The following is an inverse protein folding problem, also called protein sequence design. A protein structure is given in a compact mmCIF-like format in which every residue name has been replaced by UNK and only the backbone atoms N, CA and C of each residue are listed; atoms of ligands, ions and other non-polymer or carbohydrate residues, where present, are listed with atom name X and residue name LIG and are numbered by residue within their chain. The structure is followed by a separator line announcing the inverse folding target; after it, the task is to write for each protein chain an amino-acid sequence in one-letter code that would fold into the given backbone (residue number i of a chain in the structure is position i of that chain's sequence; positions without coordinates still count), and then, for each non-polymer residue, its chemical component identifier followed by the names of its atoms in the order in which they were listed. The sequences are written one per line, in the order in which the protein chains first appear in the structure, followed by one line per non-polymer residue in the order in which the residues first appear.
data_IF_202994461237
#
_entry.id   IF_202994461237
#
_cell.length_a   1.000
_cell.length_b   1.000
_cell.length_c   1.000
_cell.angle_alpha   90.00
_cell.angle_beta   90.00
_cell.angle_gamma   90.00
#
_symmetry.space_group_name_H-M   'P 1'
#
loop_
_entity.id
_entity.type
_entity.pdbx_description
1 polymer ?
#
# COMPACT_ATOMS: atom_id res chain seq x y z
N UNK A 1 19.30 5.46 35.52
CA UNK A 1 18.81 5.76 34.14
C UNK A 1 19.68 5.53 32.92
N UNK A 2 19.16 4.82 32.22
CA UNK A 2 20.03 4.15 31.13
C UNK A 2 19.39 4.86 29.87
N UNK A 3 20.27 6.04 29.18
CA UNK A 3 19.31 6.57 28.86
C UNK A 3 19.47 5.50 26.76
N UNK A 4 18.65 5.90 26.08
CA UNK A 4 17.88 4.70 25.01
C UNK A 4 18.88 5.22 24.15
N UNK A 5 19.50 4.32 23.45
CA UNK A 5 20.69 4.28 22.41
C UNK A 5 20.17 4.81 20.83
N UNK A 6 20.07 5.96 20.61
CA UNK A 6 19.93 6.38 19.09
C UNK A 6 19.99 5.56 18.07
N UNK A 7 19.54 4.84 17.58
CA UNK A 7 19.56 4.07 16.14
C UNK A 7 19.95 4.67 14.91
N UNK A 8 21.35 4.68 14.89
CA UNK A 8 21.86 4.91 13.53
C UNK A 8 20.98 4.52 12.37
N UNK A 9 20.75 5.95 11.25
CA UNK A 9 20.37 5.97 10.12
C UNK A 9 20.87 4.92 9.45
N UNK A 10 20.16 3.98 8.86
CA UNK A 10 20.24 2.43 7.87
C UNK A 10 20.66 3.47 6.35
N UNK A 11 21.64 3.07 5.74
CA UNK A 11 21.69 3.66 4.80
C UNK A 11 20.81 3.40 3.87
N UNK A 12 20.37 3.63 3.18
CA UNK A 12 19.14 3.15 1.68
C UNK A 12 20.35 2.44 1.13
N UNK A 13 19.63 1.28 1.09
CA UNK A 13 20.31 0.13 -0.23
C UNK A 13 20.04 0.22 -1.30
N UNK A 14 20.01 0.81 -2.25
CA UNK A 14 20.06 1.21 -3.81
C UNK A 14 19.47 -0.36 -4.15
N UNK A 15 17.77 -0.01 -4.80
CA UNK A 15 17.23 -1.35 -5.33
C UNK A 15 17.19 -1.45 -6.77
N UNK A 16 18.16 -2.60 -7.49
CA UNK A 16 18.34 -2.82 -8.27
C UNK A 16 16.96 -3.18 -9.23
N UNK A 17 16.89 -2.06 -10.07
CA UNK A 17 16.04 -2.02 -11.33
C UNK A 17 15.99 -3.55 -12.18
N UNK A 18 17.46 -3.97 -12.83
CA UNK A 18 17.61 -4.36 -13.66
C UNK A 18 18.21 -5.86 -12.99
N UNK A 19 18.15 -7.33 -13.56
CA UNK A 19 18.81 -7.94 -13.13
C UNK A 19 20.43 -8.36 -13.95
N UNK A 20 21.25 -8.53 -13.43
CA UNK A 20 22.63 -8.21 -14.00
C UNK A 20 22.68 -8.92 -15.13
N UNK A 21 22.13 -10.57 -14.89
CA UNK A 21 21.85 -11.30 -16.03
C UNK A 21 20.58 -11.85 -15.85
N UNK A 22 20.10 -11.21 -17.42
CA UNK A 22 19.14 -12.20 -17.59
C UNK A 22 18.49 -13.63 -17.49
N UNK A 23 17.43 -13.84 -16.63
CA UNK A 23 17.12 -15.72 -17.16
C UNK A 23 16.77 -15.90 -18.32
N UNK A 24 17.25 -16.99 -18.60
CA UNK A 24 16.79 -17.75 -19.82
C UNK A 24 15.69 -17.60 -20.01
N UNK A 25 14.97 -17.16 -21.26
CA UNK A 25 13.24 -17.56 -21.78
C UNK A 25 12.77 -18.63 -21.50
N UNK A 26 11.82 -18.98 -20.76
CA UNK A 26 10.96 -20.57 -20.72
C UNK A 26 10.60 -20.96 -22.08
N UNK A 27 10.60 -21.93 -22.25
CA UNK A 27 10.50 -22.13 -23.53
C UNK A 27 8.76 -22.40 -23.59
N UNK A 28 8.24 -21.88 -24.51
CA UNK A 28 6.67 -21.93 -24.67
C UNK A 28 6.36 -20.72 -24.43
N UNK A 29 7.01 -19.69 -23.83
CA UNK A 29 6.03 -18.55 -22.66
C UNK A 29 5.10 -17.84 -22.98
N UNK A 30 5.18 -17.85 -24.75
CA UNK A 30 4.07 -17.05 -25.21
C UNK A 30 2.75 -18.05 -25.43
N UNK A 31 2.73 -19.04 -25.41
CA UNK A 31 1.93 -20.25 -25.64
C UNK A 31 1.16 -19.86 -24.24
N UNK A 32 1.96 -20.07 -23.13
CA UNK A 32 1.43 -20.24 -21.73
C UNK A 32 0.67 -18.66 -21.44
N UNK A 33 1.27 -17.60 -21.68
CA UNK A 33 0.85 -16.26 -21.52
C UNK A 33 -0.31 -16.16 -22.35
N UNK A 34 -0.41 -16.54 -23.80
CA UNK A 34 -1.83 -16.47 -24.40
C UNK A 34 -3.16 -16.88 -23.91
N UNK A 35 -2.72 -18.46 -23.45
CA UNK A 35 -3.26 -18.94 -23.07
C UNK A 35 -4.49 -18.47 -21.42
N UNK A 36 -3.03 -18.22 -20.98
CA UNK A 36 -3.63 -17.03 -19.56
C UNK A 36 -4.68 -16.08 -19.59
N UNK A 37 -4.09 -15.33 -20.82
CA UNK A 37 -4.87 -13.95 -21.47
C UNK A 37 -6.09 -14.47 -21.46
N UNK A 38 -6.50 -15.38 -22.83
CA UNK A 38 -7.75 -15.94 -23.17
C UNK A 38 -8.66 -16.41 -22.32
N UNK A 39 -7.98 -17.22 -21.17
CA UNK A 39 -9.01 -17.51 -20.11
C UNK A 39 -9.30 -16.40 -19.11
N UNK A 40 -8.35 -15.08 -19.01
CA UNK A 40 -9.00 -14.20 -17.97
C UNK A 40 -10.32 -13.41 -19.01
N UNK A 41 -10.23 -13.28 -20.56
CA UNK A 41 -11.70 -13.29 -21.21
C UNK A 41 -12.94 -13.47 -20.48
N UNK A 42 -13.04 -14.82 -20.31
CA UNK A 42 -14.06 -15.41 -19.59
C UNK A 42 -14.48 -15.41 -17.99
N UNK A 43 -13.56 -15.23 -17.49
CA UNK A 43 -13.37 -15.51 -16.33
C UNK A 43 -13.11 -13.65 -15.31
N UNK A 44 -13.99 -12.88 -14.11
CA UNK A 44 -13.83 -11.99 -13.80
C UNK A 44 -13.07 -12.52 -12.78
N UNK A 45 -12.41 -12.13 -11.78
CA UNK A 45 -12.23 -12.60 -10.30
C UNK A 45 -11.96 -11.29 -9.16
N UNK A 46 -12.20 -11.29 -8.37
CA UNK A 46 -12.22 -10.42 -7.62
C UNK A 46 -11.19 -9.17 -7.37
N UNK A 47 -10.14 -9.42 -8.00
CA UNK A 47 -9.08 -8.57 -8.32
C UNK A 47 -9.67 -7.93 -8.99
N UNK A 48 -10.39 -8.12 -9.96
CA UNK A 48 -10.74 -7.04 -10.93
C UNK A 48 -12.03 -6.25 -10.90
N UNK A 49 -12.33 -6.08 -9.74
CA UNK A 49 -13.49 -5.39 -9.07
C UNK A 49 -13.20 -4.73 -7.81
N UNK A 50 -12.35 -5.23 -7.03
CA UNK A 50 -12.07 -5.04 -5.60
C UNK A 50 -10.58 -5.01 -5.42
N UNK A 51 -9.90 -5.13 -6.21
CA UNK A 51 -8.21 -4.79 -6.12
C UNK A 51 -7.92 -3.27 -5.20
N UNK A 52 -6.65 -3.15 -4.17
CA UNK A 52 -5.64 -1.98 -3.87
C UNK A 52 -6.02 -0.66 -4.86
N UNK A 53 -5.74 -1.10 -6.00
CA UNK A 53 -5.91 -0.06 -6.99
C UNK A 53 -7.14 0.30 -6.91
N UNK A 54 -8.47 -0.10 -6.80
CA UNK A 54 -9.84 0.33 -7.03
C UNK A 54 -9.77 0.63 -5.57
N UNK A 55 -10.00 0.12 -4.37
CA UNK A 55 -10.00 0.70 -3.21
C UNK A 55 -9.49 1.71 -3.20
N UNK A 56 -8.15 2.27 -3.71
CA UNK A 56 -7.92 3.44 -3.15
C UNK A 56 -8.45 4.27 -4.06
N UNK A 57 -8.92 4.23 -5.72
CA UNK A 57 -9.28 5.06 -6.41
C UNK A 57 -10.98 5.38 -5.79
N UNK A 58 -11.14 4.86 -5.64
CA UNK A 58 -12.49 4.19 -4.96
C UNK A 58 -13.71 5.43 -4.50
N UNK A 59 -14.31 6.62 -5.89
CA UNK A 59 -14.82 7.51 -5.46
C UNK A 59 -14.33 8.86 -4.52
N UNK A 60 -12.81 8.88 -5.03
CA UNK A 60 -12.02 9.39 -4.59
C UNK A 60 -11.76 10.66 -6.02
N UNK A 61 -12.25 12.31 -5.82
CA UNK A 61 -11.89 12.90 -7.03
C UNK A 61 -10.61 13.54 -7.19
N UNK A 62 -9.89 13.36 -5.78
CA UNK A 62 -8.90 14.44 -5.78
C UNK A 62 -7.21 13.17 -6.23
N UNK A 63 -6.56 13.32 -7.33
CA UNK A 63 -5.05 12.53 -7.30
C UNK A 63 -4.46 12.20 -6.27
N UNK A 64 -4.16 13.75 -5.17
CA UNK A 64 -3.30 13.76 -4.29
C UNK A 64 -3.82 12.91 -3.20
N UNK A 65 -5.26 13.08 -2.87
CA UNK A 65 -5.81 12.20 -1.84
C UNK A 65 -5.64 10.17 -2.75
N UNK A 66 -5.77 10.06 -3.74
CA UNK A 66 -5.74 8.64 -4.33
C UNK A 66 -4.00 8.03 -4.51
N UNK A 67 -3.31 8.95 -4.40
CA UNK A 67 -1.61 8.66 -4.33
C UNK A 67 -1.29 8.31 -3.04
N UNK A 68 -2.01 9.20 -2.17
CA UNK A 68 -2.20 8.70 -0.47
C UNK A 68 -2.88 7.63 -0.07
N UNK A 69 -3.66 7.22 -0.54
CA UNK A 69 -5.11 5.79 -0.79
C UNK A 69 -4.23 4.74 -0.77
N UNK A 70 -3.48 5.04 -1.86
CA UNK A 70 -3.05 3.73 -2.92
C UNK A 70 -1.75 2.73 -1.79
N UNK A 71 -0.81 3.53 -1.19
CA UNK A 71 0.00 2.62 0.12
C UNK A 71 -0.85 2.21 0.84
N UNK A 72 -1.88 2.81 1.58
CA UNK A 72 -2.68 2.41 2.79
C UNK A 72 -3.20 1.40 2.24
N UNK A 73 -4.22 1.11 1.18
CA UNK A 73 -4.55 -0.25 0.23
C UNK A 73 -3.68 -1.32 0.04
N UNK A 74 -2.80 -0.78 -0.35
CA UNK A 74 -1.70 -1.73 -0.68
C UNK A 74 -1.11 -2.57 0.47
N UNK A 75 -0.77 -2.05 1.55
CA UNK A 75 -0.08 -2.40 2.88
C UNK A 75 -1.59 -3.22 3.35
N UNK A 76 -2.29 -2.91 3.38
CA UNK A 76 -3.54 -3.58 4.17
C UNK A 76 -4.31 -4.70 2.76
N UNK A 77 -3.56 -4.63 1.57
CA UNK A 77 -3.54 -5.75 0.76
C UNK A 77 -2.70 -7.07 1.23
N UNK A 78 -1.88 -6.74 1.91
CA UNK A 78 -1.09 -7.99 2.02
C UNK A 78 -1.29 -8.75 3.11
N UNK A 79 -1.90 -10.29 2.70
CA UNK A 79 -2.17 -10.97 3.30
C UNK A 79 -3.74 -10.75 3.84
N UNK A 80 -4.39 -10.38 3.25
CA UNK A 80 -5.84 -10.28 3.31
C UNK A 80 -6.54 -10.62 2.11
N UNK A 81 -8.01 -11.41 1.82
CA UNK A 81 -8.71 -11.11 0.35
C UNK A 81 -8.79 -9.48 0.08
N UNK A 82 -8.91 -9.50 -1.39
CA UNK A 82 -9.69 -8.18 -2.04
C UNK A 82 -10.56 -7.88 -1.51
N UNK A 83 -11.62 -8.71 -1.36
CA UNK A 83 -12.89 -8.05 -1.03
C UNK A 83 -12.68 -7.63 0.46
N UNK A 84 -12.24 -8.00 1.43
CA UNK A 84 -12.54 -7.95 2.59
C UNK A 84 -11.29 -6.80 3.03
N UNK A 85 -10.34 -6.48 2.49
CA UNK A 85 -9.19 -5.17 2.10
C UNK A 85 -10.40 -4.16 1.59
N UNK A 86 -10.93 -4.31 0.45
CA UNK A 86 -11.96 -2.95 -0.21
C UNK A 86 -12.61 -2.82 0.63
N UNK A 87 -13.22 -3.78 1.67
CA UNK A 87 -14.26 -3.10 2.62
C UNK A 87 -13.61 -2.51 3.78
N UNK A 88 -12.48 -3.02 4.02
CA UNK A 88 -11.87 -1.93 5.06
C UNK A 88 -11.15 -0.31 4.48
N UNK A 89 -11.47 -0.72 3.58
CA UNK A 89 -10.42 0.86 3.15
C UNK A 89 -11.80 1.84 3.11
N UNK A 90 -12.96 0.75 1.96
CA UNK A 90 -13.95 1.83 2.59
C UNK A 90 -14.16 2.39 3.76
N UNK A 91 -14.24 1.23 4.83
CA UNK A 91 -14.88 1.70 6.09
C UNK A 91 -14.22 2.96 6.91
N UNK A 92 -12.92 2.27 6.22
CA UNK A 92 -12.20 3.87 7.19
C UNK A 92 -12.27 4.91 6.22
N UNK A 93 -12.48 4.77 4.65
CA UNK A 93 -12.61 6.22 4.03
C UNK A 93 -13.73 6.75 4.54
N UNK A 94 -15.19 6.08 5.14
CA UNK A 94 -16.29 6.76 5.47
C UNK A 94 -16.21 7.19 6.64
N UNK A 95 -15.09 6.52 7.65
CA UNK A 95 -14.78 6.76 9.03
C UNK A 95 -14.16 8.20 9.15
N UNK A 96 -13.42 8.95 7.93
CA UNK A 96 -12.97 10.00 8.33
C UNK A 96 -13.28 11.43 7.38
N UNK A 97 -14.34 10.72 7.48
CA UNK A 97 -15.36 11.65 6.22
C UNK A 97 -15.47 11.79 5.03
N UNK A 98 -15.35 10.59 4.21
CA UNK A 98 -15.76 10.19 2.57
C UNK A 98 -14.40 10.29 1.78
N UNK A 99 -13.26 11.04 2.32
CA UNK A 99 -12.09 11.26 1.93
C UNK A 99 -11.19 10.54 2.65
N UNK A 100 -10.15 9.73 1.98
CA UNK A 100 -8.90 9.52 3.09
C UNK A 100 -7.96 10.49 2.56
N UNK A 101 -7.60 11.48 2.79
CA UNK A 101 -6.77 12.37 2.97
C UNK A 101 -5.58 12.31 4.45
N UNK A 102 -4.53 13.06 4.29
CA UNK A 102 -3.45 13.24 5.08
C UNK A 102 -4.18 13.55 6.51
N UNK A 103 -4.47 14.85 6.79
CA UNK A 103 -5.35 15.57 7.67
C UNK A 103 -6.41 14.62 8.34
N UNK A 104 -7.16 14.15 7.13
CA UNK A 104 -8.33 13.19 7.89
C UNK A 104 -8.20 11.71 8.71
N UNK A 105 -7.02 11.48 8.08
CA UNK A 105 -6.48 10.90 9.02
C UNK A 105 -5.36 10.66 10.40
N UNK A 106 -4.86 11.97 10.19
CA UNK A 106 -4.46 12.78 11.57
C UNK A 106 -5.51 13.21 12.71
N UNK A 107 -6.89 13.50 11.76
CA UNK A 107 -7.89 14.20 12.68
C UNK A 107 -8.48 13.02 13.26
N UNK A 108 -8.44 11.96 12.65
CA UNK A 108 -9.37 10.62 13.42
C UNK A 108 -8.65 10.02 14.46
N UNK A 109 -9.80 9.62 15.06
CA UNK A 109 -9.40 8.62 16.50
C UNK A 109 -8.73 7.55 16.26
N UNK A 110 -8.18 6.89 17.00
CA UNK A 110 -6.99 5.48 16.81
C UNK A 110 -7.38 5.08 16.50
N UNK A 111 -8.54 4.76 17.68
CA UNK A 111 -9.78 3.70 18.39
C UNK A 111 -10.27 3.22 17.09
N UNK A 112 -11.17 4.19 16.26
CA UNK A 112 -11.54 4.30 14.93
C UNK A 112 -11.35 3.24 13.48
N UNK A 113 -9.59 3.82 13.58
CA UNK A 113 -8.89 3.29 12.58
C UNK A 113 -8.64 1.56 12.86
N UNK A 114 -8.08 2.09 14.16
CA UNK A 114 -7.58 0.75 14.94
C UNK A 114 -8.99 -0.51 15.20
N UNK A 115 -10.06 -0.62 15.17
CA UNK A 115 -11.78 -1.30 15.13
C UNK A 115 -11.45 -1.98 13.81
N UNK A 116 -12.09 -0.90 12.87
CA UNK A 116 -11.75 -1.02 11.37
C UNK A 116 -10.50 -2.08 10.92
N UNK A 117 -9.08 -2.15 11.23
CA UNK A 117 -8.44 -3.07 10.55
C UNK A 117 -8.59 -4.41 11.77
N UNK A 118 -8.58 -4.31 12.73
CA UNK A 118 -9.16 -5.59 13.72
C UNK A 118 -9.75 -6.03 13.12
N UNK A 119 -10.95 -6.28 12.34
CA UNK A 119 -11.74 -7.06 11.47
C UNK A 119 -11.46 -7.54 10.00
N UNK A 120 -10.36 -6.95 9.95
CA UNK A 120 -9.71 -8.01 8.98
C UNK A 120 -8.36 -8.65 9.16
N UNK A 121 -7.98 -8.45 10.20
CA UNK A 121 -7.12 -9.78 10.92
C UNK A 121 -7.24 -11.04 11.06
N UNK A 122 -6.16 -12.30 10.89
CA UNK A 122 -6.23 -13.14 10.72
C UNK A 122 -4.93 -13.31 12.64
N UNK A 123 -6.00 -13.43 13.55
CA UNK A 123 -5.02 -13.85 15.15
C UNK A 123 -4.63 -12.51 15.44
N UNK A 124 -4.91 -13.20 16.79
CA UNK A 124 -4.25 -12.52 17.78
C UNK A 124 -2.86 -12.64 17.79
N UNK A 125 -1.59 -12.11 17.63
CA UNK A 125 -0.47 -12.05 18.21
C UNK A 125 0.82 -11.64 17.29
N UNK A 126 0.58 -11.27 15.89
CA UNK A 126 1.51 -11.10 15.29
C UNK A 126 1.57 -9.46 14.69
N UNK A 127 0.18 -8.65 15.04
CA UNK A 127 0.37 -7.60 14.04
C UNK A 127 -0.28 -6.04 14.86
N UNK A 128 0.14 -5.90 16.27
CA UNK A 128 -0.30 -4.84 17.05
C UNK A 128 0.24 -3.51 16.60
N UNK A 129 1.07 -3.68 15.11
CA UNK A 129 1.50 -2.64 14.29
C UNK A 129 1.27 -2.24 12.67
N UNK A 130 0.65 -2.72 12.68
CA UNK A 130 -0.22 -1.90 11.77
C UNK A 130 -1.53 -0.65 11.65
N UNK A 131 -2.02 -0.81 13.35
CA UNK A 131 -2.59 0.24 14.17
C UNK A 131 -1.94 1.31 14.08
N UNK A 132 -0.59 1.33 14.46
CA UNK A 132 0.90 2.47 14.53
C UNK A 132 1.04 2.75 12.66
N UNK A 133 1.33 1.43 12.06
CA UNK A 133 1.45 1.75 10.16
C UNK A 133 0.48 2.86 9.70
N UNK A 134 -0.79 3.17 9.56
CA UNK A 134 -1.98 3.85 8.98
C UNK A 134 -1.42 5.01 9.29
N UNK A 135 -1.55 5.60 11.31
CA UNK A 135 -1.28 6.33 11.56
C UNK A 135 0.37 7.31 11.28
N UNK A 136 1.46 6.29 11.51
CA UNK A 136 2.62 6.63 11.31
C UNK A 136 2.74 7.13 9.64
N UNK A 137 2.27 6.31 8.73
CA UNK A 137 2.47 6.51 7.46
C UNK A 137 1.49 7.95 6.72
N UNK A 138 0.48 7.94 7.22
CA UNK A 138 -0.23 9.27 7.44
C UNK A 138 0.83 10.51 8.01
N UNK A 139 1.56 10.28 9.23
CA UNK A 139 2.32 11.35 9.87
C UNK A 139 3.41 11.38 9.16
N UNK A 140 3.79 10.63 8.28
CA UNK A 140 5.48 11.17 7.98
C UNK A 140 5.34 11.86 6.16
N UNK A 141 4.40 11.90 5.74
CA UNK A 141 4.62 12.61 4.71
C UNK A 141 4.61 14.61 4.94
N UNK A 142 3.96 14.65 6.41
CA UNK A 142 4.00 15.45 6.91
C UNK A 142 5.98 16.10 7.47
N UNK A 143 6.20 14.96 8.00
CA UNK A 143 7.20 15.04 8.83
C UNK A 143 8.51 15.15 7.90
N UNK A 144 8.76 14.82 6.77
CA UNK A 144 9.56 14.46 6.00
C UNK A 144 9.75 14.81 4.91
N UNK A 145 9.35 16.48 4.82
CA UNK A 145 9.34 17.15 3.76
C UNK A 145 9.33 17.10 2.62
N UNK A 146 7.72 16.16 2.16
CA UNK A 146 7.36 15.77 1.02
C UNK A 146 6.03 16.79 0.41
N UNK A 147 5.93 17.66 1.31
CA UNK A 147 5.15 18.83 1.05
C UNK A 147 3.45 17.77 0.25
N UNK A 148 3.40 17.15 1.88
CA UNK A 148 2.20 16.27 1.53
C UNK A 148 2.06 15.31 0.40
N UNK A 149 2.96 15.30 -0.61
CA UNK A 149 2.92 14.12 -1.56
C UNK A 149 3.83 12.88 -1.46
N UNK A 150 3.47 11.62 -2.05
CA UNK A 150 3.80 10.75 -2.08
C UNK A 150 4.90 10.33 -2.51
N UNK A 151 6.12 9.91 -2.62
CA UNK A 151 7.60 9.42 -3.07
C UNK A 151 7.26 8.76 -3.75
N UNK A 152 7.47 9.48 -5.05
CA UNK A 152 7.98 9.43 -6.81
C UNK A 152 9.15 8.44 -6.91
N UNK A 153 9.72 7.73 -5.69
CA UNK A 153 10.90 6.95 -5.85
C UNK A 153 10.54 5.80 -4.87
N UNK A 154 11.15 4.51 -5.62
CA UNK A 154 11.68 3.73 -4.99
C UNK A 154 12.11 3.76 -3.26
N UNK A 155 13.01 4.36 -3.18
CA UNK A 155 13.50 4.77 -2.49
C UNK A 155 13.21 5.15 -1.25
N UNK A 156 12.41 6.54 -2.12
CA UNK A 156 11.28 7.16 -0.66
C UNK A 156 10.38 6.65 -0.26
N UNK A 157 9.68 5.87 -1.22
CA UNK A 157 8.84 4.91 -0.73
C UNK A 157 9.38 3.28 0.12
N UNK A 158 10.43 3.15 0.21
CA UNK A 158 10.73 1.45 0.70
C UNK A 158 11.54 2.64 2.11
N UNK A 159 11.60 3.66 2.21
CA UNK A 159 11.79 4.52 4.01
C UNK A 159 10.18 4.96 4.61
N UNK A 160 9.33 4.15 4.19
CA UNK A 160 7.97 3.97 4.63
C UNK A 160 8.05 2.87 5.63
N UNK A 161 7.13 2.34 6.53
CA UNK A 161 7.77 1.27 7.41
C UNK A 161 6.52 0.48 7.09
N UNK A 162 7.18 -0.62 6.93
CA UNK A 162 6.30 -1.82 6.29
C UNK A 162 5.99 -1.77 4.76
N UNK A 163 7.24 -0.83 3.88
CA UNK A 163 6.99 -0.65 2.11
C UNK A 163 8.50 -1.48 1.91
N UNK A 164 8.08 -2.34 1.20
CA UNK A 164 9.32 -3.57 1.06
C UNK A 164 9.67 -2.90 -0.80
N UNK A 165 10.86 -3.24 -1.43
CA UNK A 165 10.78 -2.98 -3.02
C UNK A 165 9.61 -3.36 -3.46
N UNK A 166 8.76 -4.55 -3.36
CA UNK A 166 8.17 -4.96 -4.25
C UNK A 166 6.69 -3.62 -4.13
N UNK A 167 6.28 -3.55 -2.80
CA UNK A 167 5.31 -2.75 -2.40
C UNK A 167 5.35 -1.08 -2.94
N UNK A 168 6.55 -0.87 -3.16
CA UNK A 168 7.45 0.75 -3.79
C UNK A 168 6.62 0.20 -4.74
N UNK A 169 7.38 -0.80 -6.09
CA UNK A 169 6.96 -0.48 -7.50
C UNK A 169 5.48 -0.39 -7.58
N UNK A 170 4.43 -1.15 -6.83
CA UNK A 170 2.93 -1.61 -6.92
C UNK A 170 2.95 0.05 -6.64
N UNK A 171 3.16 0.58 -5.40
CA UNK A 171 2.50 2.13 -5.28
C UNK A 171 2.64 2.80 -5.86
N UNK A 172 3.51 2.80 -6.65
CA UNK A 172 3.81 3.63 -7.91
C UNK A 172 3.47 3.89 -9.01
N UNK A 173 2.99 2.24 -9.43
CA UNK A 173 2.43 2.08 -10.45
C UNK A 173 0.28 2.99 -9.89
N UNK A 174 0.01 2.42 -8.56
CA UNK A 174 -1.22 2.66 -8.58
C UNK A 174 -1.32 4.22 -8.30
N UNK A 175 -0.62 4.86 -7.51
CA UNK A 175 -0.21 6.38 -7.34
C UNK A 175 -0.59 6.99 -8.30
N UNK A 176 1.43 6.84 -9.54
CA UNK A 176 1.54 7.39 -10.19
C UNK A 176 1.44 6.88 -11.98
N UNK A 177 0.77 5.96 -11.68
CA UNK A 177 1.10 4.99 -13.16
C UNK A 177 2.17 5.10 -13.73
N UNK A 178 3.19 4.92 -12.78
CA UNK A 178 4.80 4.86 -13.29
C UNK A 178 5.28 3.61 -13.55
#
# INVERSE_FOLDING_TARGET
MTEPKSRSPKKPKVIPQNLEAPHPTLERWREAYDAVKEMRLWVTAPVDTTACDQAAWWKEPDPMNKCFAAPISLMLSSQTKDEVMHTAVTRVRTAVGESLSEDAVIAAEEAIISEVISKIRFGDGKYGACDGYIKQAAQRPVRNNFDSDVPKTVDGLCSLLGVRPKLAFLALWVAWNL
#
